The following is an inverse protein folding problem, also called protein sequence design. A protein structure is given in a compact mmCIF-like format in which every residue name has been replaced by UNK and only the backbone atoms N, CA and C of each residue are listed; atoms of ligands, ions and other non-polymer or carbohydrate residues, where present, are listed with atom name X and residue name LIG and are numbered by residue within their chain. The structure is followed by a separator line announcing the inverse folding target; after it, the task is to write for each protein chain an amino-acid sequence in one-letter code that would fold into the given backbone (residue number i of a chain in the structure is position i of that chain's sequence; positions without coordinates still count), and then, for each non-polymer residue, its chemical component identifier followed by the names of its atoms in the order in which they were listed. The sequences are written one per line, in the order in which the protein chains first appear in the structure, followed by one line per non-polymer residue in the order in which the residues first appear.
data_IF_766517572195
#
_entry.id   IF_766517572195
#
_cell.length_a   1.000
_cell.length_b   1.000
_cell.length_c   1.000
_cell.angle_alpha   90.00
_cell.angle_beta   90.00
_cell.angle_gamma   90.00
#
_symmetry.space_group_name_H-M   'P 1'
#
loop_
_entity.id
_entity.type
_entity.pdbx_description
1 polymer ?
#
# COMPACT_ATOMS: atom_id res chain seq x y z
N UNK A 1 0.50 10.57 -17.45
CA UNK A 1 0.06 10.74 -15.75
C UNK A 1 -1.06 10.59 -15.36
N UNK A 2 -1.29 9.35 -14.45
CA UNK A 2 -2.56 8.48 -14.21
C UNK A 2 -2.82 9.61 -13.13
N UNK A 3 -4.38 9.49 -13.06
CA UNK A 3 -4.75 10.91 -12.47
C UNK A 3 -5.09 9.65 -11.05
N UNK A 4 -5.26 9.63 -9.95
CA UNK A 4 -5.60 8.91 -8.82
C UNK A 4 -6.80 10.36 -8.14
N UNK A 5 -7.71 9.54 -7.66
CA UNK A 5 -8.99 9.82 -7.22
C UNK A 5 -8.98 9.69 -5.06
N UNK A 6 -8.96 10.65 -4.71
CA UNK A 6 -8.88 10.43 -3.74
C UNK A 6 -10.35 10.32 -2.53
N UNK A 7 -11.08 9.20 -1.62
CA UNK A 7 -12.20 9.23 -1.01
C UNK A 7 -11.45 8.87 0.58
N UNK A 8 -12.54 10.17 1.37
CA UNK A 8 -12.67 9.97 2.87
C UNK A 8 -13.47 8.83 3.15
N UNK A 9 -12.87 8.27 4.03
CA UNK A 9 -13.23 6.88 4.86
C UNK A 9 -14.18 7.27 5.74
N UNK A 10 -15.76 7.14 5.78
CA UNK A 10 -16.78 7.57 7.07
C UNK A 10 -16.89 6.43 7.70
N UNK A 11 -17.18 4.96 6.77
CA UNK A 11 -17.87 3.88 7.45
C UNK A 11 -17.94 2.62 6.36
N UNK A 12 -18.72 1.77 6.27
CA UNK A 12 -19.10 0.90 5.50
C UNK A 12 -17.66 -0.39 5.57
N UNK A 13 -17.67 -1.31 4.51
CA UNK A 13 -16.69 -2.02 3.65
C UNK A 13 -15.16 -1.23 4.00
N UNK A 14 -15.04 -0.19 3.47
CA UNK A 14 -13.46 0.74 3.27
C UNK A 14 -13.19 0.59 4.44
N UNK A 15 -14.02 1.06 5.67
CA UNK A 15 -13.63 1.60 7.01
C UNK A 15 -13.11 0.15 7.64
N UNK A 16 -13.85 -1.40 7.21
CA UNK A 16 -13.24 -2.50 7.77
C UNK A 16 -12.23 -2.22 7.20
N UNK A 17 -11.83 -2.51 5.88
CA UNK A 17 -10.63 -2.93 5.30
C UNK A 17 -9.51 -2.36 5.58
N UNK A 18 -9.69 -1.18 5.57
CA UNK A 18 -8.46 0.14 6.28
C UNK A 18 -7.95 -0.53 7.80
N UNK A 19 -8.88 -0.71 8.43
CA UNK A 19 -8.25 -0.89 9.85
C UNK A 19 -8.30 -2.33 10.13
N UNK A 20 -8.77 -3.44 9.09
CA UNK A 20 -7.83 -4.51 8.91
C UNK A 20 -6.46 -4.35 9.08
N UNK A 21 -6.49 -3.86 7.45
CA UNK A 21 -4.69 -3.34 6.75
C UNK A 21 -3.81 -2.92 7.91
N UNK A 22 -4.64 -1.73 8.84
CA UNK A 22 -3.47 -1.30 9.94
C UNK A 22 -3.11 -2.23 10.62
N UNK A 23 -4.34 -3.36 11.44
CA UNK A 23 -3.81 -4.13 12.36
C UNK A 23 -2.96 -5.60 11.70
N UNK A 24 -3.18 -6.00 10.59
CA UNK A 24 -2.21 -6.48 9.65
C UNK A 24 -0.51 -6.10 9.79
N UNK A 25 -0.51 -4.72 9.47
CA UNK A 25 0.44 -3.67 9.05
C UNK A 25 0.93 -3.80 10.53
N UNK A 26 0.58 -3.75 11.66
CA UNK A 26 1.23 -3.93 13.08
C UNK A 26 1.53 -5.07 13.69
N UNK A 27 0.98 -6.30 13.32
CA UNK A 27 1.16 -7.59 13.39
C UNK A 27 2.35 -8.09 12.86
N UNK A 28 2.68 -7.60 11.36
CA UNK A 28 3.68 -8.29 10.51
C UNK A 28 5.07 -7.20 11.18
N UNK A 29 4.74 -5.94 11.61
CA UNK A 29 5.47 -4.88 12.84
C UNK A 29 6.44 -5.92 13.48
N UNK A 30 5.37 -6.52 14.60
CA UNK A 30 5.88 -6.96 15.47
C UNK A 30 6.35 -7.98 15.66
N UNK A 31 6.28 -9.36 14.79
CA UNK A 31 7.05 -10.06 13.69
C UNK A 31 8.04 -9.79 13.56
N UNK A 32 8.04 -8.63 12.92
CA UNK A 32 9.57 -8.54 12.26
C UNK A 32 10.79 -8.10 13.37
N UNK A 33 10.37 -7.09 14.37
CA UNK A 33 10.40 -6.64 15.64
C UNK A 33 10.96 -7.91 16.25
N UNK A 34 10.36 -8.80 16.53
CA UNK A 34 10.69 -9.96 17.00
C UNK A 34 11.99 -10.61 16.81
N UNK A 35 11.93 -10.98 14.99
CA UNK A 35 12.73 -11.46 14.55
C UNK A 35 14.46 -10.55 14.40
N UNK A 36 14.01 -9.83 14.13
CA UNK A 36 15.45 -8.38 14.20
C UNK A 36 15.97 -8.69 15.64
N UNK A 37 15.19 -8.94 16.79
CA UNK A 37 16.10 -8.86 18.01
C UNK A 37 16.54 -10.70 18.41
N UNK A 38 15.68 -11.48 17.69
CA UNK A 38 16.53 -12.53 17.94
C UNK A 38 18.04 -12.61 17.25
N UNK A 39 17.85 -12.15 16.11
CA UNK A 39 18.76 -11.53 14.72
C UNK A 39 20.27 -10.46 15.84
N UNK A 40 19.40 -10.05 16.69
CA UNK A 40 20.73 -9.21 16.96
C UNK A 40 21.05 -7.68 16.40
N UNK A 41 20.21 -7.51 15.06
CA UNK A 41 20.01 -7.04 14.01
C UNK A 41 19.23 -5.96 14.37
N UNK A 42 19.67 -4.32 14.38
CA UNK A 42 18.76 -2.88 13.98
C UNK A 42 17.87 -2.78 12.80
N UNK A 43 18.79 -3.15 11.93
CA UNK A 43 18.11 -2.49 10.47
C UNK A 43 18.25 -4.02 9.53
N UNK A 44 17.18 -3.71 8.75
CA UNK A 44 16.13 -4.47 7.79
C UNK A 44 16.25 -3.89 6.40
N UNK A 45 15.28 -4.82 5.73
CA UNK A 45 14.90 -3.85 4.66
C UNK A 45 13.44 -5.18 4.43
N UNK A 46 11.90 -4.20 4.51
CA UNK A 46 10.68 -5.16 4.46
C UNK A 46 10.56 -5.14 2.70
N UNK A 47 9.84 -6.08 2.62
CA UNK A 47 9.13 -6.21 1.48
C UNK A 47 8.05 -4.63 1.52
N UNK A 48 7.92 -4.19 0.12
CA UNK A 48 7.11 -3.38 -0.28
C UNK A 48 5.85 -3.68 0.08
N UNK A 49 5.72 -4.93 -0.56
CA UNK A 49 4.28 -6.08 -1.13
C UNK A 49 3.78 -6.32 0.16
N UNK A 50 4.19 -6.63 1.11
CA UNK A 50 3.31 -7.67 2.53
C UNK A 50 3.98 -7.44 3.64
N UNK A 51 5.18 -6.55 3.59
CA UNK A 51 5.92 -5.83 4.95
C UNK A 51 6.76 -7.32 5.63
N UNK A 52 7.09 -8.10 4.96
CA UNK A 52 8.01 -9.02 5.18
C UNK A 52 9.33 -8.84 5.16
N UNK A 53 10.07 -9.30 6.39
CA UNK A 53 12.12 -9.27 5.76
C UNK A 53 12.32 -9.72 4.68
N UNK A 54 12.90 -9.21 4.34
CA UNK A 54 13.53 -9.66 3.04
C UNK A 54 15.39 -9.76 3.11
N UNK A 55 15.73 -8.86 3.90
CA UNK A 55 17.08 -9.21 4.32
C UNK A 55 17.14 -8.20 5.61
N UNK A 56 18.73 -8.04 5.67
CA UNK A 56 19.34 -7.56 6.81
C UNK A 56 20.49 -7.40 7.19
N UNK A 57 21.01 -6.18 7.83
CA UNK A 57 22.32 -5.85 8.39
C UNK A 57 22.76 -5.88 9.58
N UNK A 58 24.21 -6.73 9.48
CA UNK A 58 24.76 -7.22 10.57
C UNK A 58 25.74 -5.93 10.88
N UNK A 59 25.76 -4.86 11.65
CA UNK A 59 26.21 -3.84 12.61
C UNK A 59 28.20 -4.90 13.04
N UNK A 60 27.59 -5.67 13.23
CA UNK A 60 28.91 -6.82 13.62
C UNK A 60 29.24 -7.92 13.42
N UNK A 61 29.72 -8.88 13.38
CA UNK A 61 30.16 -10.46 13.21
C UNK A 61 28.70 -11.20 12.73
N UNK A 62 28.82 -11.48 11.66
CA UNK A 62 27.31 -11.59 10.44
C UNK A 62 27.19 -13.09 11.44
N UNK A 63 25.64 -13.35 11.38
CA UNK A 63 25.31 -14.80 12.00
C UNK A 63 25.51 -15.75 10.39
N UNK A 64 26.32 -17.29 10.72
CA UNK A 64 26.99 -17.94 9.61
C UNK A 64 26.15 -18.20 8.60
N UNK A 65 25.09 -18.56 9.10
CA UNK A 65 23.85 -18.80 8.43
C UNK A 65 23.18 -18.06 6.99
N UNK A 66 24.02 -16.82 7.39
CA UNK A 66 23.59 -15.50 6.21
C UNK A 66 24.42 -15.32 5.03
N UNK A 67 24.80 -14.57 4.01
CA UNK A 67 25.61 -14.95 2.99
C UNK A 67 26.15 -13.39 2.91
N UNK A 68 27.12 -12.80 2.40
CA UNK A 68 27.85 -11.83 2.39
C UNK A 68 27.13 -10.76 1.58
N UNK A 69 26.96 -9.59 2.87
CA UNK A 69 26.23 -8.51 2.53
C UNK A 69 26.80 -7.80 0.83
N UNK A 70 25.42 -7.39 0.41
CA UNK A 70 25.81 -6.29 -0.84
C UNK A 70 26.47 -5.30 -0.67
N UNK A 71 26.53 -4.34 -1.85
CA UNK A 71 26.88 -3.26 -2.07
C UNK A 71 26.65 -1.94 -0.81
N UNK A 72 24.85 -2.70 -0.39
CA UNK A 72 24.04 -2.06 0.27
C UNK A 72 23.92 -2.33 2.27
N UNK A 73 25.34 -3.35 2.29
CA UNK A 73 24.97 -3.91 3.82
C UNK A 73 24.01 -5.13 3.36
N UNK A 74 22.99 -5.34 2.67
CA UNK A 74 22.13 -6.14 2.71
C UNK A 74 22.80 -7.98 2.77
N UNK A 75 22.30 -8.50 3.89
CA UNK A 75 22.43 -10.10 3.63
C UNK A 75 21.35 -11.00 3.77
N UNK A 76 21.42 -12.15 3.38
CA UNK A 76 20.22 -12.70 3.09
C UNK A 76 20.71 -14.21 3.78
N UNK A 77 19.65 -14.95 4.57
CA UNK A 77 19.75 -16.39 4.86
C UNK A 77 20.32 -17.19 3.42
N UNK A 78 21.20 -18.15 3.66
CA UNK A 78 21.66 -18.74 2.81
C UNK A 78 20.67 -19.80 2.91
N UNK A 79 20.77 -20.45 1.26
CA UNK A 79 19.71 -21.59 1.23
C UNK A 79 20.00 -22.72 1.85
N UNK A 80 18.54 -23.25 2.24
CA UNK A 80 19.07 -24.79 3.55
C UNK A 80 18.99 -24.79 5.21
N UNK A 81 19.21 -22.96 5.32
CA UNK A 81 19.26 -22.48 6.71
C UNK A 81 18.43 -23.04 7.40
N UNK A 82 18.36 -22.84 8.73
CA UNK A 82 17.06 -22.44 9.62
C UNK A 82 16.34 -20.87 9.15
N UNK A 83 16.80 -19.99 9.09
CA UNK A 83 17.33 -18.95 9.18
C UNK A 83 16.01 -18.74 7.37
N UNK A 84 16.51 -19.32 6.66
CA UNK A 84 16.17 -19.41 5.26
C UNK A 84 14.61 -20.14 5.30
N UNK A 85 14.44 -21.10 6.38
CA UNK A 85 13.27 -21.60 6.61
C UNK A 85 12.67 -20.39 7.18
N UNK A 86 12.77 -20.00 8.22
CA UNK A 86 12.01 -18.69 8.73
C UNK A 86 11.85 -17.60 8.10
N UNK A 87 12.70 -17.01 6.99
CA UNK A 87 12.36 -15.81 5.95
C UNK A 87 11.06 -16.46 5.19
N UNK A 88 11.19 -17.57 4.68
CA UNK A 88 10.15 -17.81 3.77
C UNK A 88 9.07 -18.20 4.33
N UNK A 89 8.95 -18.63 6.14
CA UNK A 89 8.10 -19.16 6.28
C UNK A 89 6.99 -17.80 6.98
N UNK A 90 7.70 -16.15 6.81
CA UNK A 90 7.14 -15.18 7.55
C UNK A 90 5.00 -15.06 6.63
N UNK A 91 4.80 -14.53 7.48
CA UNK A 91 3.14 -14.14 6.78
C UNK A 91 3.23 -12.68 7.35
N UNK A 92 2.91 -12.05 5.72
CA UNK A 92 3.10 -10.32 5.77
C UNK A 92 1.48 -10.42 5.90
N UNK A 93 1.45 -8.98 5.40
CA UNK A 93 0.19 -8.62 5.17
C UNK A 93 -0.28 -8.59 3.51
N UNK A 94 -1.72 -8.74 3.06
CA UNK A 94 -1.97 -8.28 1.61
C UNK A 94 -1.88 -7.02 0.88
N UNK A 95 -1.34 -6.60 -0.06
CA UNK A 95 -1.12 -5.19 -0.64
C UNK A 95 -2.32 -5.03 -1.03
N UNK A 96 -2.46 -3.33 -0.38
CA UNK A 96 -3.66 -2.47 -0.37
C UNK A 96 -4.37 -2.18 -1.21
N UNK A 97 -3.51 -2.49 -2.72
CA UNK A 97 -4.26 -2.74 -3.87
C UNK A 97 -4.95 -3.97 -4.67
N UNK A 98 -4.51 -4.97 -3.89
CA UNK A 98 -5.31 -6.08 -4.11
C UNK A 98 -6.49 -6.14 -3.49
N UNK A 99 -6.53 -5.74 -1.93
CA UNK A 99 -7.56 -5.46 -1.45
C UNK A 99 -8.83 -4.79 -1.66
N UNK A 100 -8.07 -3.67 -2.44
CA UNK A 100 -8.92 -2.33 -2.42
C UNK A 100 -9.36 -3.10 -3.85
N UNK A 101 -8.79 -3.18 -4.82
CA UNK A 101 -9.45 -3.58 -5.95
C UNK A 101 -10.50 -4.67 -6.27
N UNK A 102 -10.02 -5.67 -5.76
CA UNK A 102 -10.97 -6.52 -5.85
C UNK A 102 -12.25 -6.51 -4.47
N UNK A 103 -11.68 -5.75 -3.57
CA UNK A 103 -13.44 -5.10 -2.42
C UNK A 103 -14.45 -4.65 -3.42
N UNK A 104 -13.97 -3.32 -4.10
CA UNK A 104 -14.88 -2.18 -4.78
C UNK A 104 -14.74 -2.77 -6.69
N UNK A 105 -14.06 -4.11 -7.08
CA UNK A 105 -14.15 -4.62 -8.34
C UNK A 105 -13.81 -3.07 -9.17
N UNK A 106 -12.49 -2.46 -8.83
CA UNK A 106 -11.97 -1.51 -8.96
C UNK A 106 -10.78 -1.98 -10.43
N UNK A 107 -11.44 -1.79 -11.87
CA UNK A 107 -10.55 -2.18 -13.25
C UNK A 107 -9.17 -1.31 -13.26
N UNK A 108 -7.84 -2.27 -12.74
CA UNK A 108 -6.57 -1.42 -12.91
C UNK A 108 -5.80 -1.68 -14.03
N UNK A 109 -6.75 -1.75 -15.06
CA UNK A 109 -6.27 -1.78 -16.17
C UNK A 109 -7.27 -1.15 -17.50
N UNK A 110 -6.70 -0.53 -18.29
CA UNK A 110 -7.72 0.11 -19.20
C UNK A 110 -7.18 -0.85 -20.86
N UNK A 111 -8.54 -2.12 -21.22
CA UNK A 111 -8.55 -2.26 -22.55
C UNK A 111 -9.11 -1.60 -23.85
N UNK A 112 -8.03 -1.12 -24.83
CA UNK A 112 -8.67 -0.33 -25.77
C UNK A 112 -8.51 -0.79 -27.29
N UNK A 113 -9.76 -0.33 -28.21
CA UNK A 113 -9.16 -1.02 -29.20
C UNK A 113 -9.74 0.31 -30.61
N UNK A 114 -9.72 0.71 -31.69
CA UNK A 114 -9.70 1.42 -32.53
C UNK A 114 -9.58 0.64 -34.21
N UNK A 115 -10.55 0.44 -34.83
CA UNK A 115 -10.41 -0.75 -35.80
C UNK A 115 -9.66 -2.24 -35.48
N UNK A 116 -8.76 -2.52 -36.35
CA UNK A 116 -8.31 -3.86 -36.23
C UNK A 116 -6.94 -3.69 -34.87
N UNK A 117 -7.03 -2.53 -34.32
CA UNK A 117 -6.15 -2.05 -33.30
C UNK A 117 -6.52 -2.37 -32.11
N UNK A 118 -6.05 -3.05 -31.01
CA UNK A 118 -5.90 -3.60 -30.07
C UNK A 118 -4.98 -2.83 -28.92
N UNK A 119 -5.12 -2.65 -28.13
CA UNK A 119 -4.35 -1.67 -27.07
C UNK A 119 -4.80 -1.85 -25.37
N UNK A 120 -3.72 -2.09 -24.65
CA UNK A 120 -3.64 -2.37 -23.28
C UNK A 120 -2.74 -0.99 -22.15
N UNK A 121 -3.37 -1.08 -21.76
CA UNK A 121 -2.56 0.06 -20.24
C UNK A 121 -3.09 -0.03 -18.76
N UNK A 122 -1.84 -0.24 -17.96
CA UNK A 122 -2.39 -0.34 -16.39
C UNK A 122 -2.83 0.98 -16.36
N UNK A 123 -4.05 1.07 -15.08
CA UNK A 123 -4.12 2.51 -14.59
C UNK A 123 -3.82 2.47 -13.00
N UNK A 124 -2.68 3.40 -13.49
CA UNK A 124 -1.91 3.92 -12.03
C UNK A 124 -0.77 3.47 -12.01
N UNK A 125 0.21 3.44 -10.57
CA UNK A 125 1.45 2.73 -10.89
C UNK A 125 1.34 1.38 -10.55
N UNK A 126 1.88 0.16 -11.45
CA UNK A 126 1.71 -1.16 -11.04
C UNK A 126 2.36 -1.51 -9.82
N UNK A 127 1.19 -1.97 -9.09
CA UNK A 127 1.34 -2.65 -7.95
C UNK A 127 0.98 -1.27 -6.75
N UNK A 128 0.48 -0.44 -7.30
CA UNK A 128 0.44 0.70 -5.90
C UNK A 128 -0.76 1.32 -6.50
N UNK A 129 -1.83 0.93 -7.38
CA UNK A 129 -2.52 1.71 -8.22
C UNK A 129 -3.60 2.19 -7.02
N UNK A 130 -4.33 1.59 -5.91
CA UNK A 130 -4.95 1.57 -5.27
C UNK A 130 -3.81 1.98 -3.71
N UNK A 131 -4.79 2.74 -2.51
CA UNK A 131 -4.39 2.08 -1.23
C UNK A 131 -4.73 3.27 -0.41
N UNK A 132 -4.45 2.43 1.21
CA UNK A 132 -4.99 3.52 1.85
C UNK A 132 -4.21 4.69 2.42
N UNK A 133 -4.97 6.33 3.09
CA UNK A 133 -4.08 6.69 3.96
C UNK A 133 -4.67 6.74 5.42
N UNK A 134 -3.94 7.36 6.29
CA UNK A 134 -4.03 6.93 7.59
C UNK A 134 -3.44 7.68 8.96
N UNK A 135 -3.88 8.02 9.35
CA UNK A 135 -3.26 9.19 10.52
C UNK A 135 -2.49 8.56 11.54
N UNK A 136 -3.80 7.37 12.07
CA UNK A 136 -4.31 6.49 13.15
C UNK A 136 -4.38 5.62 12.99
N UNK A 137 -4.96 4.99 14.17
CA UNK A 137 -5.82 3.57 13.86
C UNK A 137 -7.10 3.92 14.84
N UNK A 138 -7.39 5.02 15.11
CA UNK A 138 -8.17 5.49 14.88
C UNK A 138 -9.08 6.24 13.97
N UNK A 139 -7.68 6.36 12.98
CA UNK A 139 -8.04 7.47 11.53
C UNK A 139 -7.71 9.20 11.85
N UNK A 140 -8.31 10.15 10.93
CA UNK A 140 -9.26 9.68 10.16
C UNK A 140 -8.43 9.11 9.01
N UNK A 141 -8.88 8.19 7.92
CA UNK A 141 -8.91 7.94 7.07
C UNK A 141 -9.29 7.90 5.69
N UNK A 142 -8.39 7.86 4.97
CA UNK A 142 -8.72 7.99 3.56
C UNK A 142 -8.34 6.60 2.33
N UNK A 143 -8.99 6.67 1.04
CA UNK A 143 -8.43 5.64 0.50
C UNK A 143 -8.28 6.49 -1.16
N UNK A 144 -6.55 6.09 -2.28
CA UNK A 144 -6.91 6.19 -3.65
C UNK A 144 -6.89 5.37 -4.42
N UNK A 145 -7.12 5.94 -5.37
CA UNK A 145 -8.42 4.69 -6.47
C UNK A 145 -7.66 5.59 -7.55
N UNK A 146 -7.06 4.88 -9.15
CA UNK A 146 -7.47 5.47 -9.89
C UNK A 146 -8.63 6.04 -10.93
N UNK A 147 -8.77 7.30 -11.37
CA UNK A 147 -9.76 7.81 -11.97
C UNK A 147 -9.96 7.13 -13.21
N UNK A 148 -10.81 6.01 -13.08
CA UNK A 148 -11.28 5.32 -14.39
C UNK A 148 -12.24 6.20 -15.11
N UNK A 149 -12.96 6.85 -14.70
CA UNK A 149 -13.89 7.30 -15.64
C UNK A 149 -13.10 8.55 -16.53
N UNK A 150 -12.51 9.04 -15.46
CA UNK A 150 -11.60 9.88 -16.81
C UNK A 150 -10.14 9.58 -17.65
N UNK A 151 -9.76 8.46 -17.38
CA UNK A 151 -9.33 7.70 -18.50
C UNK A 151 -10.02 7.29 -19.88
N UNK A 152 -11.00 6.58 -19.09
CA UNK A 152 -12.13 5.97 -20.37
C UNK A 152 -12.65 7.15 -21.24
N UNK A 153 -12.79 8.40 -20.49
CA UNK A 153 -12.83 9.76 -21.35
C UNK A 153 -12.13 10.07 -21.80
N UNK A 154 -10.80 9.80 -21.48
CA UNK A 154 -9.75 10.59 -22.43
C UNK A 154 -9.15 9.42 -23.19
N UNK A 155 -10.09 8.51 -23.54
CA UNK A 155 -9.54 7.43 -24.39
C UNK A 155 -10.71 7.71 -25.34
N UNK A 156 -11.94 7.63 -24.81
CA UNK A 156 -13.03 7.53 -26.01
C UNK A 156 -12.84 9.21 -26.85
N UNK A 157 -12.35 10.21 -26.20
CA UNK A 157 -11.81 11.51 -26.90
C UNK A 157 -11.00 11.53 -27.84
N UNK A 158 -9.97 10.51 -27.76
CA UNK A 158 -9.01 10.03 -28.68
C UNK A 158 -9.54 8.95 -29.80
N UNK A 159 -11.30 9.02 -29.89
CA UNK A 159 -11.34 7.79 -30.71
C UNK A 159 -11.29 6.80 -30.86
N UNK A 160 -10.94 5.95 -29.09
CA UNK A 160 -10.56 4.63 -29.17
C UNK A 160 -11.80 3.99 -28.57
N UNK A 161 -12.57 2.94 -28.67
CA UNK A 161 -13.35 2.07 -27.51
C UNK A 161 -12.62 1.27 -26.79
N UNK A 162 -13.80 1.34 -25.46
CA UNK A 162 -12.93 1.19 -24.30
C UNK A 162 -14.55 -0.28 -24.01
N UNK A 163 -13.38 -1.36 -23.36
CA UNK A 163 -14.04 -2.80 -22.99
C UNK A 163 -14.20 -2.91 -21.60
N UNK A 164 -15.23 -3.52 -21.10
CA UNK A 164 -15.86 -3.87 -19.55
C UNK A 164 -14.69 -4.47 -19.21
N UNK A 165 -14.73 -4.11 -17.85
CA UNK A 165 -15.45 -3.27 -17.10
C UNK A 165 -15.37 -2.16 -16.88
N UNK A 166 -14.51 -1.73 -17.00
CA UNK A 166 -13.42 -0.12 -17.18
C UNK A 166 -14.64 0.79 -18.00
N UNK A 167 -15.39 0.91 -18.94
CA UNK A 167 -16.13 1.36 -19.37
C UNK A 167 -17.58 1.73 -18.77
N UNK A 168 -17.96 0.92 -18.10
CA UNK A 168 -18.86 1.42 -17.52
C UNK A 168 -18.72 1.31 -15.93
N UNK A 169 -17.70 1.72 -15.24
CA UNK A 169 -17.13 1.55 -13.81
C UNK A 169 -17.50 2.77 -13.52
N UNK A 170 -18.01 3.44 -12.10
CA UNK A 170 -18.12 4.18 -11.28
C UNK A 170 -17.77 4.15 -10.19
N UNK A 171 -17.45 5.00 -9.81
CA UNK A 171 -16.21 5.92 -8.42
C UNK A 171 -17.57 6.32 -7.37
N UNK A 172 -18.14 5.51 -7.05
CA UNK A 172 -19.11 5.19 -6.25
C UNK A 172 -18.88 4.24 -4.79
N UNK A 173 -18.52 4.43 -3.41
CA UNK A 173 -17.83 3.39 -2.97
C UNK A 173 -19.19 4.19 -1.31
N UNK A 174 -19.89 3.47 -1.00
CA UNK A 174 -20.44 2.77 0.23
C UNK A 174 -19.80 3.47 1.43
N UNK A 175 -20.12 4.64 2.20
CA UNK A 175 -19.38 4.91 3.25
C UNK A 175 -17.82 5.82 3.09
N UNK A 176 -17.92 6.28 1.43
CA UNK A 176 -16.91 7.48 1.32
C UNK A 176 -17.60 7.98 0.61
N UNK A 177 -17.07 9.33 0.79
CA UNK A 177 -16.62 10.68 0.12
C UNK A 177 -15.69 10.93 -0.76
N UNK A 178 -15.96 11.31 -1.88
CA UNK A 178 -14.47 12.44 -2.73
C UNK A 178 -14.28 13.04 -2.06
N UNK A 179 -12.80 13.35 -1.90
CA UNK A 179 -12.03 15.02 -1.32
C UNK A 179 -11.36 14.85 -2.57
N UNK A 180 -10.91 16.31 -2.16
CA UNK A 180 -9.98 16.75 -3.12
C UNK A 180 -8.34 16.60 -2.02
N UNK A 181 -7.16 16.71 -2.68
CA UNK A 181 -6.05 16.33 -2.53
C UNK A 181 -5.52 17.62 -0.89
N UNK A 182 -6.16 18.53 -0.89
CA UNK A 182 -6.17 19.56 -0.27
C UNK A 182 -6.93 19.31 1.00
N UNK A 183 -7.67 18.60 0.70
CA UNK A 183 -8.83 18.66 2.09
C UNK A 183 -7.76 17.34 3.19
N UNK A 184 -7.06 16.61 2.55
CA UNK A 184 -6.67 15.48 2.67
C UNK A 184 -5.37 15.96 3.99
N UNK A 185 -4.45 17.49 3.12
CA UNK A 185 -3.19 17.84 3.80
C UNK A 185 -4.01 18.89 4.82
N UNK A 186 -5.38 19.47 4.66
CA UNK A 186 -5.96 20.22 5.81
C UNK A 186 -5.53 19.10 6.98
N UNK A 187 -6.19 17.76 6.92
CA UNK A 187 -6.72 16.89 7.85
C UNK A 187 -5.07 16.55 8.58
N UNK A 188 -4.25 16.28 7.53
CA UNK A 188 -2.77 15.92 7.99
C UNK A 188 -1.99 17.37 9.12
N UNK A 189 -2.11 18.53 8.62
CA UNK A 189 -1.83 19.61 9.83
C UNK A 189 -2.76 19.71 10.76
N UNK A 190 -3.99 19.31 10.67
CA UNK A 190 -4.68 19.41 12.01
C UNK A 190 -4.19 18.29 13.09
N UNK A 191 -4.03 17.40 12.23
CA UNK A 191 -3.84 16.26 13.46
C UNK A 191 -2.19 16.27 13.82
N UNK A 192 -1.54 16.86 12.95
CA UNK A 192 0.06 17.23 13.72
C UNK A 192 -0.13 18.57 14.76
N UNK A 193 -0.58 19.63 14.44
CA UNK A 193 -0.74 20.12 15.01
C UNK A 193 -1.94 19.84 16.63
N UNK A 194 -2.74 18.75 16.75
CA UNK A 194 -3.30 18.09 17.42
C UNK A 194 -2.66 17.52 18.69
N UNK A 195 -1.63 16.53 18.25
CA UNK A 195 -0.66 15.54 18.73
C UNK A 195 0.46 16.48 19.41
N UNK A 196 1.07 17.69 18.67
CA UNK A 196 1.97 18.56 19.13
C UNK A 196 1.50 19.48 20.60
N UNK A 197 -0.22 19.96 20.90
CA UNK A 197 -0.77 20.19 21.58
C UNK A 197 -0.84 19.47 23.42
N UNK A 198 -1.42 17.86 22.72
CA UNK A 198 -1.15 16.65 23.70
C UNK A 198 0.10 16.75 24.07
N UNK A 199 1.04 16.62 23.52
CA UNK A 199 2.45 16.13 24.14
C UNK A 199 2.77 17.67 25.07
N UNK A 200 2.71 19.12 24.57
CA UNK A 200 3.08 19.79 25.72
C UNK A 200 2.12 19.95 26.99
N UNK A 201 1.00 19.24 26.37
CA UNK A 201 0.23 19.03 28.39
C UNK A 201 0.43 17.80 28.75
N UNK A 202 0.90 17.12 28.47
CA UNK A 202 1.79 15.33 29.52
C UNK A 202 2.94 15.95 29.49
N UNK A 203 3.72 17.16 29.12
CA UNK A 203 4.85 17.37 29.74
C UNK A 203 4.76 18.85 30.67
N UNK A 204 4.13 19.11 31.08
CA UNK A 204 3.55 19.89 31.66
C UNK A 204 3.12 19.72 33.35
#
# INVERSE_FOLDING_TARGET
MFTNVLFRIHGGLARQLVKQHIADRLRTSEANAAMLKELGVTRYWPSVDDGTVLSVHFSGERHADFVKPNRRGASHPKPGTQWAGRFAAQVGYESPSIIISRAFNIPLSLSTGKGDFKGWSALGVPLQECGFLYLGEDGPYAMWVPDVPGEVAAALAKGYDVNEPARSFKLEFEGCKRMEPEEWDILVAQDSLRRKQQDRILAA
#
